data_IF_642731963996
#
_entry.id   IF_642731963996
#
_cell.length_a   1.000
_cell.length_b   1.000
_cell.length_c   1.000
_cell.angle_alpha   90.00
_cell.angle_beta   90.00
_cell.angle_gamma   90.00
#
_symmetry.space_group_name_H-M   'P 1'
#
loop_
_entity.id
_entity.type
_entity.pdbx_description
1 polymer ?
#
# COMPACT_ATOMS: atom_id res chain seq x y z
N UNK A 1 1.89 25.23 8.27
CA UNK A 1 2.55 24.92 6.91
C UNK A 1 3.32 23.80 7.05
N UNK A 2 3.38 23.67 5.50
CA UNK A 2 3.17 21.93 5.47
C UNK A 2 4.63 21.94 5.16
N UNK A 3 5.70 20.64 5.05
CA UNK A 3 7.21 20.07 4.28
C UNK A 3 6.56 20.23 2.98
N UNK A 4 4.83 19.97 2.57
CA UNK A 4 4.64 19.94 1.32
C UNK A 4 4.48 21.09 -0.19
N UNK A 5 4.66 22.14 1.17
CA UNK A 5 5.00 24.02 0.48
C UNK A 5 6.15 24.43 0.30
N UNK A 6 7.19 23.04 0.26
CA UNK A 6 8.68 23.56 0.32
C UNK A 6 9.14 22.48 -1.06
N UNK A 7 8.17 21.93 -1.52
CA UNK A 7 8.69 20.71 -2.67
C UNK A 7 7.92 21.35 -4.11
N UNK A 8 8.29 21.31 -5.27
CA UNK A 8 7.92 21.56 -6.22
C UNK A 8 6.78 21.17 -6.90
N UNK A 9 6.14 21.48 -7.55
CA UNK A 9 4.38 20.89 -8.09
C UNK A 9 4.65 19.44 -8.54
N UNK A 10 5.96 19.22 -9.22
CA UNK A 10 6.14 17.53 -9.40
C UNK A 10 6.42 16.87 -8.51
N UNK A 11 7.32 16.70 -7.53
CA UNK A 11 7.84 16.44 -6.35
C UNK A 11 6.23 16.05 -5.43
N UNK A 12 5.42 17.34 -5.34
CA UNK A 12 4.40 16.72 -4.56
C UNK A 12 3.50 16.10 -5.15
N UNK A 13 2.95 16.28 -6.52
CA UNK A 13 2.13 15.47 -7.14
C UNK A 13 2.62 14.03 -7.58
N UNK A 14 4.04 13.99 -7.33
CA UNK A 14 4.12 12.62 -6.89
C UNK A 14 4.60 12.04 -5.84
N UNK A 15 4.33 12.96 -4.29
CA UNK A 15 4.02 12.07 -3.05
C UNK A 15 2.91 11.85 -2.71
N UNK A 16 1.99 12.75 -3.22
CA UNK A 16 0.67 12.93 -2.75
C UNK A 16 -0.01 11.80 -3.71
N UNK A 17 0.19 11.75 -4.78
CA UNK A 17 -0.18 10.45 -6.07
C UNK A 17 -0.31 8.67 -5.24
N UNK A 18 1.21 8.58 -4.25
CA UNK A 18 1.34 7.44 -4.35
C UNK A 18 0.49 6.65 -3.39
N UNK A 19 0.13 6.95 -1.85
CA UNK A 19 -0.93 6.26 -0.98
C UNK A 19 -2.25 5.70 -2.15
N UNK A 20 -2.84 6.53 -3.25
CA UNK A 20 -3.73 6.43 -4.19
C UNK A 20 -2.79 5.03 -5.33
N UNK A 21 -1.99 5.48 -5.70
CA UNK A 21 -1.54 4.44 -6.24
C UNK A 21 -1.25 3.21 -6.27
N UNK A 22 -0.25 3.08 -5.14
CA UNK A 22 0.15 1.76 -3.83
C UNK A 22 -1.32 1.33 -4.30
N UNK A 23 -2.68 1.55 -3.49
CA UNK A 23 -3.61 1.07 -3.35
C UNK A 23 -4.05 0.36 -4.79
N UNK A 24 -4.06 1.26 -5.56
CA UNK A 24 -4.31 0.77 -7.49
C UNK A 24 -3.62 -0.16 -7.58
N UNK A 25 -2.31 -0.45 -7.43
CA UNK A 25 -1.22 -1.51 -7.92
C UNK A 25 -1.43 -2.78 -7.36
N UNK A 26 -2.03 -2.54 -5.78
CA UNK A 26 -2.52 -3.50 -5.38
C UNK A 26 -3.88 -4.48 -6.05
N UNK A 27 -4.39 -3.60 -5.68
CA UNK A 27 -6.07 -3.70 -6.63
C UNK A 27 -5.71 -4.26 -7.83
N UNK A 28 -5.07 -3.96 -8.66
CA UNK A 28 -5.09 -4.28 -9.84
C UNK A 28 -4.68 -5.76 -10.28
N UNK A 29 -3.19 -6.33 -9.24
CA UNK A 29 -2.56 -6.98 -9.49
C UNK A 29 -3.16 -8.48 -9.50
N UNK A 30 -4.30 -8.45 -9.03
CA UNK A 30 -5.11 -9.87 -9.23
C UNK A 30 -5.94 -9.35 -10.33
N UNK A 31 -6.24 -10.61 -10.91
CA UNK A 31 -7.21 -10.56 -12.72
C UNK A 31 -8.48 -11.75 -12.46
N UNK A 32 -8.86 -11.39 -11.09
CA UNK A 32 -10.34 -12.44 -11.42
C UNK A 32 -11.60 -11.89 -11.18
N UNK A 33 -11.41 -10.38 -11.71
CA UNK A 33 -12.41 -8.86 -11.39
C UNK A 33 -12.45 -8.91 -13.05
N UNK A 34 -14.27 -9.23 -13.28
CA UNK A 34 -14.26 -8.31 -14.18
C UNK A 34 -14.68 -6.62 -14.21
N UNK A 35 -15.04 -5.81 -15.32
CA UNK A 35 -15.75 -4.04 -15.08
C UNK A 35 -16.30 -3.97 -13.95
N UNK A 36 -17.31 -4.56 -13.27
CA UNK A 36 -18.32 -3.99 -12.23
C UNK A 36 -16.83 -4.13 -11.14
N UNK A 37 -16.20 -4.86 -10.98
CA UNK A 37 -15.40 -5.01 -9.89
C UNK A 37 -14.63 -3.55 -10.20
N UNK A 38 -14.33 -2.66 -10.83
CA UNK A 38 -13.34 -1.53 -10.48
C UNK A 38 -14.18 -0.44 -9.93
N UNK A 39 -15.12 -0.50 -9.92
CA UNK A 39 -15.83 0.73 -9.52
C UNK A 39 -16.01 0.74 -8.01
N UNK A 40 -16.22 -0.43 -7.28
CA UNK A 40 -16.25 -1.26 -5.88
C UNK A 40 -14.91 -0.85 -5.84
N UNK A 41 -13.59 -1.49 -6.41
CA UNK A 41 -12.38 -1.13 -6.31
C UNK A 41 -11.90 0.52 -5.87
N UNK A 42 -12.93 1.31 -6.94
CA UNK A 42 -12.37 2.57 -6.41
C UNK A 42 -13.18 3.74 -5.42
N UNK A 43 -14.30 3.09 -4.87
CA UNK A 43 -15.12 3.26 -3.94
C UNK A 43 -14.67 2.66 -2.50
N UNK A 44 -14.23 1.52 -2.11
CA UNK A 44 -13.35 0.80 -1.48
C UNK A 44 -12.16 1.73 -1.04
N UNK A 45 -10.76 1.83 -2.33
CA UNK A 45 -9.95 2.76 -2.08
C UNK A 45 -10.14 3.64 -1.87
N UNK A 46 -11.33 4.53 -2.44
CA UNK A 46 -11.58 6.19 -1.42
C UNK A 46 -11.81 5.61 -0.25
N UNK A 47 -12.80 5.25 0.61
CA UNK A 47 -13.01 5.03 1.69
C UNK A 47 -12.10 4.76 2.94
N UNK A 48 -10.91 3.97 2.52
CA UNK A 48 -9.70 3.82 2.79
C UNK A 48 -9.37 4.95 3.90
N UNK A 49 -8.75 5.28 2.25
CA UNK A 49 -8.12 6.93 2.05
C UNK A 49 -8.48 7.79 3.30
N UNK A 50 -9.53 8.07 2.67
CA UNK A 50 -10.60 9.02 3.77
C UNK A 50 -10.78 8.67 5.26
N UNK A 51 -10.37 7.34 5.92
CA UNK A 51 -10.58 6.93 7.05
C UNK A 51 -9.18 7.10 7.28
N UNK A 52 -7.98 6.80 6.59
CA UNK A 52 -6.49 7.23 6.88
C UNK A 52 -6.63 8.63 7.12
N UNK A 53 -6.96 9.78 6.15
CA UNK A 53 -6.92 10.96 6.30
C UNK A 53 -7.62 11.76 8.02
N UNK A 54 -8.87 10.51 8.41
CA UNK A 54 -9.42 11.15 9.70
C UNK A 54 -8.58 10.34 10.69
N UNK A 55 -7.39 9.63 10.93
CA UNK A 55 -6.44 9.36 12.02
C UNK A 55 -5.98 10.09 12.16
N UNK A 56 -5.37 10.17 13.26
CA UNK A 56 -4.46 11.16 13.78
C UNK A 56 -3.22 10.16 14.09
N UNK A 57 -2.14 10.25 13.34
CA UNK A 57 -0.93 9.62 12.98
C UNK A 57 0.10 10.33 13.77
N UNK A 58 1.06 9.18 14.48
CA UNK A 58 1.98 9.72 15.42
C UNK A 58 2.97 10.53 14.31
N UNK A 59 2.88 10.91 12.72
CA UNK A 59 4.31 11.28 12.13
C UNK A 59 3.40 12.20 11.13
N UNK A 60 3.45 13.54 11.42
CA UNK A 60 2.87 14.45 10.82
C UNK A 60 3.17 14.68 9.51
N UNK A 61 4.43 14.12 8.31
CA UNK A 61 4.64 13.80 6.92
C UNK A 61 3.59 12.90 6.36
N UNK A 62 2.85 12.16 6.90
CA UNK A 62 1.95 10.87 6.64
C UNK A 62 0.69 11.28 6.37
N UNK A 63 0.77 12.42 7.43
CA UNK A 63 -1.07 13.11 7.76
C UNK A 63 -1.43 14.00 6.73
N UNK A 64 0.09 14.83 6.09
CA UNK A 64 -0.15 15.54 5.11
C UNK A 64 -0.42 15.42 3.73
N UNK A 65 0.26 14.36 3.65
CA UNK A 65 0.33 13.50 2.38
C UNK A 65 -1.12 12.80 1.69
N UNK A 66 -1.67 12.46 3.06
CA UNK A 66 -2.47 11.24 2.83
C UNK A 66 -3.65 12.44 2.89
N UNK A 67 -3.76 13.43 3.62
CA UNK A 67 -4.74 14.62 3.37
C UNK A 67 -4.82 15.07 2.06
N UNK A 68 -3.79 15.38 1.50
CA UNK A 68 -3.83 16.07 0.33
C UNK A 68 -4.10 15.40 -0.67
N UNK A 69 -3.65 13.88 -0.36
CA UNK A 69 -4.11 13.28 -1.73
C UNK A 69 -5.83 12.84 -1.79
N UNK A 70 -6.02 13.01 -0.60
CA UNK A 70 -8.02 13.13 -0.75
C UNK A 70 -8.54 14.19 -1.08
N UNK A 71 -7.63 15.43 -0.43
CA UNK A 71 -8.19 16.65 -1.03
C UNK A 71 -8.21 17.07 -2.46
N UNK A 72 -7.39 15.92 -3.35
CA UNK A 72 -7.03 15.59 -4.60
C UNK A 72 -7.96 14.17 -5.56
N UNK A 73 -8.85 14.20 -4.71
CA UNK A 73 -9.65 12.89 -5.83
C UNK A 73 -10.07 13.29 -6.99
N UNK A 74 -10.00 14.77 -7.71
CA UNK A 74 -10.18 14.99 -9.02
C UNK A 74 -9.12 14.42 -9.89
N UNK A 75 -7.75 14.38 -9.39
CA UNK A 75 -6.64 14.18 -10.16
C UNK A 75 -6.02 12.66 -9.90
N UNK A 76 -7.35 11.85 -9.39
CA UNK A 76 -7.01 10.14 -9.61
C UNK A 76 -7.32 9.29 -10.59
N UNK A 77 -7.99 9.40 -11.44
CA UNK A 77 -8.42 9.05 -12.38
C UNK A 77 -6.90 9.22 -13.44
N UNK A 78 -6.18 10.20 -13.35
CA UNK A 78 -5.09 10.87 -14.06
C UNK A 78 -3.88 9.88 -13.21
N UNK A 79 -3.71 9.89 -11.73
CA UNK A 79 -2.52 9.18 -11.26
C UNK A 79 -3.33 7.79 -11.54
N UNK A 80 -4.30 7.38 -12.06
CA UNK A 80 -4.36 5.43 -11.90
C UNK A 80 -3.86 5.06 -13.33
N UNK A 81 -3.53 6.27 -14.28
CA UNK A 81 -2.65 6.02 -15.68
C UNK A 81 -1.42 5.45 -15.54
N UNK A 82 -1.23 5.78 -14.44
CA UNK A 82 1.06 6.18 -14.36
C UNK A 82 1.31 4.96 -13.60
N UNK A 83 0.15 3.90 -12.96
CA UNK A 83 0.68 2.87 -12.10
C UNK A 83 1.81 1.92 -12.07
N UNK A 84 2.09 2.11 -13.45
CA UNK A 84 3.48 1.28 -13.83
C UNK A 84 4.77 1.93 -13.15
N UNK A 85 4.65 3.25 -13.32
CA UNK A 85 5.96 4.23 -12.99
C UNK A 85 5.84 3.77 -10.59
N UNK A 86 4.85 3.15 -10.20
CA UNK A 86 4.50 3.38 -8.68
C UNK A 86 5.83 3.10 -7.81
N UNK A 87 6.70 1.76 -8.07
CA UNK A 87 8.03 1.55 -7.72
C UNK A 87 9.11 1.77 -8.02
N UNK A 88 9.39 2.66 -9.04
CA UNK A 88 10.57 3.84 -9.07
C UNK A 88 9.84 5.19 -8.33
N UNK A 89 8.83 5.82 -8.30
CA UNK A 89 7.97 6.95 -7.49
C UNK A 89 8.57 6.59 -6.10
N UNK A 90 8.31 5.59 -5.90
CA UNK A 90 8.49 4.89 -4.26
C UNK A 90 10.21 5.34 -4.02
N UNK A 91 10.85 4.94 -5.14
CA UNK A 91 12.55 5.03 -4.38
C UNK A 91 12.43 6.40 -4.17
N UNK A 92 12.24 7.53 -5.25
CA UNK A 92 12.15 9.20 -5.72
C UNK A 92 11.83 9.34 -4.43
N UNK A 93 10.55 8.91 -3.75
CA UNK A 93 9.84 9.54 -2.55
C UNK A 93 10.44 9.69 -1.41
N UNK A 94 11.25 8.11 -1.17
CA UNK A 94 12.42 8.12 -0.07
C UNK A 94 13.42 8.89 -0.10
N UNK A 95 14.26 9.04 -1.05
CA UNK A 95 15.65 10.04 -1.45
C UNK A 95 14.57 11.23 -1.61
N UNK A 96 13.71 11.55 -1.58
CA UNK A 96 13.48 12.94 -1.30
C UNK A 96 12.95 13.47 0.12
N UNK A 97 12.12 12.28 0.69
CA UNK A 97 12.02 12.66 2.37
C UNK A 97 13.30 12.83 3.29
N UNK A 98 13.89 11.69 3.03
CA UNK A 98 14.96 12.06 3.57
C UNK A 98 16.01 13.12 3.88
N UNK A 99 16.01 13.83 2.83
CA UNK A 99 16.30 15.16 2.72
C UNK A 99 16.03 16.22 3.49
N UNK A 100 14.39 16.27 3.71
CA UNK A 100 13.55 16.97 3.95
C UNK A 100 12.82 16.63 5.60
N UNK A 101 12.99 15.50 6.00
CA UNK A 101 11.97 15.42 7.34
C UNK A 101 13.23 14.27 7.70
N UNK A 102 12.67 13.87 9.18
CA UNK A 102 13.16 12.78 10.01
C UNK A 102 13.35 11.38 9.54
N UNK A 103 14.29 10.75 10.07
CA UNK A 103 14.11 9.41 9.52
C UNK A 103 12.51 8.69 10.14
N UNK A 104 12.07 9.00 11.14
CA UNK A 104 11.21 8.56 11.77
C UNK A 104 9.71 8.59 10.74
N UNK A 105 9.92 10.04 10.33
CA UNK A 105 8.63 10.52 9.43
C UNK A 105 9.45 9.61 8.31
N UNK A 106 9.99 9.28 7.81
CA UNK A 106 10.37 8.83 6.37
C UNK A 106 9.72 6.81 6.78
N UNK A 107 10.52 6.20 7.85
CA UNK A 107 9.91 5.06 8.00
C UNK A 107 8.49 4.91 8.41
N UNK A 108 7.63 5.70 8.75
CA UNK A 108 6.16 5.91 9.25
C UNK A 108 5.52 6.07 7.68
N UNK A 109 6.07 7.11 6.82
CA UNK A 109 5.53 6.61 5.55
C UNK A 109 5.52 5.63 4.97
N UNK A 110 7.11 4.82 4.64
CA UNK A 110 7.03 3.86 4.24
C UNK A 110 6.33 2.66 4.76
N UNK A 111 6.19 2.44 5.96
CA UNK A 111 5.43 1.71 6.63
C UNK A 111 3.53 1.88 6.34
N UNK A 112 3.35 2.90 6.52
CA UNK A 112 1.42 3.40 5.85
C UNK A 112 1.54 3.29 4.47
N UNK A 113 2.27 3.53 3.52
CA UNK A 113 2.28 2.75 2.28
C UNK A 113 1.92 1.56 1.92
N UNK A 114 2.54 1.01 2.17
CA UNK A 114 2.36 -0.34 2.35
C UNK A 114 1.24 -1.31 3.17
N UNK A 115 0.76 -0.73 4.66
CA UNK A 115 -0.38 -0.63 4.89
C UNK A 115 -1.84 -0.10 4.43
N UNK A 116 -1.58 0.80 3.66
CA UNK A 116 -2.64 1.51 2.94
C UNK A 116 -2.72 -0.10 1.73
N UNK A 117 -1.97 0.01 1.08
CA UNK A 117 -1.96 -1.45 0.00
C UNK A 117 -2.41 -3.06 0.84
N UNK A 118 -1.94 -2.76 1.66
CA UNK A 118 -2.47 -4.04 2.13
C UNK A 118 -4.29 -3.46 3.23
N UNK A 119 -4.45 -2.69 3.44
CA UNK A 119 -5.52 -2.51 3.65
C UNK A 119 -6.78 -2.85 2.60
N UNK A 120 -5.91 -2.45 1.58
CA UNK A 120 -7.00 -3.00 0.28
C UNK A 120 -7.37 -4.17 -0.38
N UNK A 121 -5.96 -5.04 -0.19
CA UNK A 121 -6.09 -6.31 -0.52
C UNK A 121 -6.90 -7.23 0.28
N UNK A 122 -7.16 -6.45 1.85
CA UNK A 122 -7.72 -7.69 2.53
C UNK A 122 -9.59 -6.76 2.48
N UNK A 123 -9.66 -5.74 2.29
CA UNK A 123 -10.85 -5.40 1.82
C UNK A 123 -11.32 -6.01 0.39
N UNK A 124 -10.53 -6.83 -0.80
CA UNK A 124 -10.79 -7.11 -1.55
C UNK A 124 -10.99 -8.76 -1.47
N UNK A 125 -11.98 -9.47 -0.77
CA UNK A 125 -12.02 -10.95 -0.61
C UNK A 125 -12.19 -11.88 -1.79
N UNK A 126 -10.78 -11.98 -2.28
CA UNK A 126 -10.70 -13.29 -3.19
C UNK A 126 -10.28 -14.60 -2.90
N UNK A 127 -11.27 -14.60 -1.93
CA UNK A 127 -11.73 -16.38 -1.72
C UNK A 127 -12.55 -16.67 -1.82
N UNK A 128 -13.11 -17.50 -3.36
CA UNK A 128 -13.63 -18.32 -3.14
C UNK A 128 -13.46 -19.56 -2.88
N UNK A 129 -14.20 -20.07 -2.52
CA UNK A 129 -14.17 -22.06 -1.69
C UNK A 129 -13.66 -22.64 -2.72
N UNK A 130 -13.33 -22.81 -3.87
CA UNK A 130 -12.74 -23.34 -4.76
C UNK A 130 -10.88 -23.88 -5.19
N UNK A 131 -9.86 -23.07 -4.25
CA UNK A 131 -9.50 -23.21 -4.54
C UNK A 131 -7.97 -24.63 -4.36
N UNK A 132 -7.41 -25.03 -5.33
CA UNK A 132 -7.37 -26.12 -5.00
C UNK A 132 -5.90 -26.62 -3.98
N UNK A 133 -5.51 -27.89 -3.69
CA UNK A 133 -5.53 -28.12 -2.95
C UNK A 133 -3.60 -28.38 -2.59
N UNK A 134 -2.78 -27.94 -3.90
CA UNK A 134 -1.69 -27.41 -3.96
C UNK A 134 -1.26 -26.66 -3.65
N UNK A 135 -2.57 -25.20 -4.12
CA UNK A 135 -1.79 -24.28 -3.69
C UNK A 135 -1.82 -23.65 -2.46
N UNK A 136 -3.20 -24.10 -1.87
CA UNK A 136 -3.16 -24.61 0.17
C UNK A 136 -2.11 -25.05 0.16
N UNK A 137 -1.56 -25.87 0.19
CA UNK A 137 0.18 -26.36 0.85
C UNK A 137 1.48 -25.13 0.92
N UNK A 138 1.40 -25.04 -0.54
CA UNK A 138 2.27 -23.37 -0.90
C UNK A 138 1.94 -22.01 0.22
N UNK A 139 0.39 -21.82 0.04
CA UNK A 139 0.22 -20.61 0.96
C UNK A 139 0.24 -21.16 2.64
N UNK A 140 0.18 -22.10 3.08
CA UNK A 140 0.97 -22.69 4.35
C UNK A 140 2.02 -22.74 4.44
N UNK A 141 3.07 -23.15 3.45
CA UNK A 141 4.29 -22.93 3.44
C UNK A 141 5.03 -21.63 3.62
N UNK A 142 4.55 -20.99 2.33
CA UNK A 142 4.66 -19.22 2.79
C UNK A 142 4.23 -18.70 4.37
N UNK A 143 3.08 -18.96 4.95
CA UNK A 143 2.57 -18.23 5.85
C UNK A 143 4.02 -18.81 7.04
N UNK A 144 3.81 -20.08 7.13
CA UNK A 144 5.15 -20.40 8.42
C UNK A 144 6.19 -20.05 8.24
N UNK A 145 6.72 -19.78 6.97
CA UNK A 145 7.95 -18.95 6.66
C UNK A 145 8.42 -17.51 7.12
N UNK A 146 6.93 -16.89 6.78
CA UNK A 146 6.63 -15.29 7.12
C UNK A 146 6.84 -15.41 8.78
N UNK A 147 5.92 -16.33 9.46
CA UNK A 147 5.92 -16.53 11.16
C UNK A 147 7.43 -16.97 11.37
N UNK A 148 8.31 -17.41 10.97
CA UNK A 148 9.58 -17.70 11.07
C UNK A 148 10.44 -16.29 11.06
N UNK A 149 10.11 -15.96 10.43
CA UNK A 149 10.83 -14.57 9.90
C UNK A 149 10.49 -13.35 11.04
N UNK A 150 9.22 -13.40 11.23
CA UNK A 150 8.51 -12.01 12.15
C UNK A 150 9.43 -12.57 13.50
N UNK A 151 9.05 -13.87 14.03
CA UNK A 151 9.60 -14.48 15.30
C UNK A 151 11.25 -13.94 15.58
N UNK A 152 11.80 -14.00 14.48
CA UNK A 152 13.20 -14.08 15.02
C UNK A 152 13.46 -12.35 14.67
N UNK A 153 12.67 -11.84 14.50
CA UNK A 153 12.30 -9.85 14.66
C UNK A 153 12.04 -9.79 15.95
N UNK A 154 11.01 -10.62 16.52
CA UNK A 154 10.26 -10.14 17.75
C UNK A 154 9.24 -9.37 17.09
N UNK A 155 8.66 -9.62 16.16
CA UNK A 155 7.72 -8.62 15.85
C UNK A 155 6.29 -9.66 15.74
N UNK A 156 5.33 -9.21 15.64
CA UNK A 156 3.73 -9.79 15.68
C UNK A 156 3.33 -10.09 13.92
N UNK A 157 3.34 -11.32 14.25
CA UNK A 157 2.66 -12.02 12.75
C UNK A 157 1.30 -12.16 12.48
N UNK A 158 0.89 -12.11 11.06
CA UNK A 158 -0.50 -11.84 10.80
C UNK A 158 -1.28 -13.34 11.43
N UNK A 159 -2.52 -13.16 11.73
CA UNK A 159 -2.96 -13.75 11.91
C UNK A 159 -3.29 -14.90 10.40
N UNK A 160 -3.63 -16.62 10.52
CA UNK A 160 -3.50 -17.15 9.13
C UNK A 160 -4.77 -16.93 8.40
N UNK A 161 -5.83 -16.23 8.97
CA UNK A 161 -7.49 -15.95 8.38
C UNK A 161 -6.96 -14.26 7.50
N UNK A 162 -6.27 -13.45 8.45
CA UNK A 162 -5.42 -12.38 7.65
C UNK A 162 -4.54 -12.43 6.45
N UNK A 163 -3.46 -13.64 6.72
CA UNK A 163 -3.04 -14.31 5.65
C UNK A 163 -3.58 -14.73 4.62
N UNK A 164 -4.65 -15.50 5.00
CA UNK A 164 -5.70 -16.39 3.42
C UNK A 164 -6.32 -14.69 2.89
N UNK A 165 -6.84 -13.79 3.46
CA UNK A 165 -7.62 -12.91 3.10
C UNK A 165 -7.06 -12.10 1.33
N UNK A 166 -5.17 -12.24 1.39
CA UNK A 166 -4.70 -12.04 0.36
C UNK A 166 -4.24 -13.00 -0.41
N UNK A 167 -4.14 -12.09 -1.66
CA UNK A 167 -3.97 -13.33 -2.85
C UNK A 167 -2.63 -13.53 -3.20
N UNK A 168 -1.72 -14.43 -3.92
CA UNK A 168 -0.80 -14.57 -3.97
C UNK A 168 -0.39 -13.27 -5.29
N UNK A 169 -0.84 -12.65 -6.13
CA UNK A 169 -0.62 -11.77 -6.54
C UNK A 169 -0.64 -10.43 -6.04
N UNK A 170 -1.86 -10.04 -4.91
CA UNK A 170 -1.34 -9.20 -4.03
C UNK A 170 -0.30 -9.22 -3.18
N UNK A 171 -0.12 -10.26 -2.45
CA UNK A 171 1.16 -10.67 -1.87
C UNK A 171 2.52 -10.11 -2.65
N UNK A 172 2.80 -10.38 -3.85
CA UNK A 172 3.74 -10.23 -4.63
C UNK A 172 3.63 -8.83 -4.90
N UNK A 173 2.66 -7.53 -5.06
CA UNK A 173 2.75 -6.65 -5.51
C UNK A 173 3.56 -6.07 -3.99
N UNK A 174 2.67 -6.34 -3.04
CA UNK A 174 3.06 -5.64 -1.63
C UNK A 174 4.48 -5.90 -1.36
N UNK A 175 5.33 -6.77 -1.99
CA UNK A 175 6.80 -7.15 -1.08
C UNK A 175 7.08 -6.10 -2.46
N UNK A 176 6.88 -5.83 -3.53
CA UNK A 176 7.59 -5.21 -4.72
C UNK A 176 7.42 -3.69 -3.86
N UNK A 177 6.08 -3.10 -3.81
CA UNK A 177 6.20 -1.69 -3.24
C UNK A 177 7.14 -1.74 -1.77
N UNK A 178 7.25 -2.70 -0.92
CA UNK A 178 8.31 -2.86 0.12
C UNK A 178 9.76 -2.81 -0.02
N UNK A 179 9.95 -3.35 -0.98
CA UNK A 179 11.38 -3.53 -1.94
C UNK A 179 11.37 -2.03 -2.22
N UNK A 180 10.61 -1.22 -3.14
CA UNK A 180 10.66 -0.48 -3.44
C UNK A 180 11.21 0.97 -2.19
N UNK A 181 10.39 0.85 -1.52
CA UNK A 181 10.57 1.31 -0.41
C UNK A 181 11.96 1.30 0.54
N UNK A 182 12.79 0.05 0.34
CA UNK A 182 13.60 -0.34 1.65
C UNK A 182 13.01 -0.37 2.59
N UNK A 183 11.73 -1.24 2.15
CA UNK A 183 10.97 -1.84 3.78
C UNK A 183 10.86 -3.12 3.73
N UNK A 184 10.41 -4.25 4.23
CA UNK A 184 10.00 -5.26 4.56
C UNK A 184 8.87 -5.80 4.61
N UNK A 185 8.04 -6.28 3.86
CA UNK A 185 6.46 -7.02 4.24
C UNK A 185 6.52 -8.24 4.64
N UNK A 186 5.69 -8.43 5.60
CA UNK A 186 5.55 -9.40 7.01
C UNK A 186 4.40 -9.92 6.91
#
# INVERSE_FOLDING_TARGET
>A
MSFLDQLTTDQRDMLVSLPYRVGMMVSQSDTSGGDESDDLEMQTLSNLLDGYAQEVFGAETVQYVISETVSRKKDWPRWAEQISSVEGDCHQAIDLLSEMVDEKEVSAFKNYLVEIGESVALAFREYDASVPVWEKLRIYYLYYSGKAKAAKRKMQYKSFDEFLNISFAERRALNKIAAALNTIYI
#
